data_IF_303840147522
#
_entry.id   IF_303840147522
#
_cell.length_a   1.000
_cell.length_b   1.000
_cell.length_c   1.000
_cell.angle_alpha   90.00
_cell.angle_beta   90.00
_cell.angle_gamma   90.00
#
_symmetry.space_group_name_H-M   'P 1'
#
loop_
_entity.id
_entity.type
_entity.pdbx_description
1 polymer ?
#
# COMPACT_ATOMS: atom_id res chain seq x y z
N UNK A 1 -17.71 -0.14 11.86
CA UNK A 1 -16.96 0.75 10.66
C UNK A 1 -16.03 2.07 10.99
N UNK A 2 -15.27 2.48 10.55
CA UNK A 2 -14.56 3.69 10.86
C UNK A 2 -14.34 4.55 9.61
N UNK A 3 -14.20 5.39 9.39
CA UNK A 3 -13.93 6.40 8.19
C UNK A 3 -13.16 7.81 8.63
N UNK A 4 -12.27 7.94 8.22
CA UNK A 4 -11.42 9.60 8.32
C UNK A 4 -10.99 10.16 7.07
N UNK A 5 -11.40 11.23 6.89
CA UNK A 5 -10.56 12.18 6.09
C UNK A 5 -9.64 12.98 6.88
N UNK A 6 -8.74 13.21 5.81
CA UNK A 6 -7.52 14.47 6.33
C UNK A 6 -7.52 15.14 5.25
N UNK A 7 -7.86 16.44 4.86
CA UNK A 7 -7.87 17.62 4.03
C UNK A 7 -6.56 17.92 4.44
N UNK A 8 -5.98 18.55 2.95
CA UNK A 8 -4.47 19.39 2.80
C UNK A 8 -4.81 20.70 3.71
N UNK A 9 -5.53 20.84 4.34
CA UNK A 9 -5.70 22.21 4.95
C UNK A 9 -5.38 21.74 6.80
N UNK A 10 -5.06 20.40 6.63
CA UNK A 10 -4.74 19.83 7.78
C UNK A 10 -5.93 18.97 8.99
N UNK A 11 -7.16 19.72 8.48
CA UNK A 11 -8.30 18.91 9.37
C UNK A 11 -8.74 17.24 9.05
N UNK A 12 -8.94 17.08 10.15
CA UNK A 12 -9.67 15.83 10.47
C UNK A 12 -11.15 15.59 10.61
N UNK A 13 -11.59 14.78 10.01
CA UNK A 13 -12.91 14.60 10.27
C UNK A 13 -13.52 12.60 9.96
N UNK A 14 -13.97 12.49 10.76
CA UNK A 14 -14.19 10.70 11.42
C UNK A 14 -15.63 10.30 11.56
N UNK A 15 -15.88 9.33 11.14
CA UNK A 15 -17.29 8.43 11.96
C UNK A 15 -17.16 7.25 12.10
N UNK A 16 -17.59 6.55 12.90
CA UNK A 16 -17.71 5.66 13.63
C UNK A 16 -16.39 5.06 14.42
N UNK A 17 -15.84 3.48 14.15
CA UNK A 17 -14.72 3.60 14.67
C UNK A 17 -13.38 3.37 14.34
N UNK A 18 -13.52 5.36 13.63
CA UNK A 18 -11.89 5.96 12.88
C UNK A 18 -10.66 5.36 13.51
N UNK A 19 -10.74 5.16 15.05
CA UNK A 19 -9.80 5.09 16.21
C UNK A 19 -9.31 3.38 16.22
N UNK A 20 -10.27 2.54 15.70
CA UNK A 20 -9.74 1.29 16.70
C UNK A 20 -8.86 0.95 15.21
N UNK A 21 -7.35 0.41 15.84
CA UNK A 21 -6.16 0.40 14.94
C UNK A 21 -6.49 -1.47 14.77
N UNK A 22 -5.81 -1.45 13.25
CA UNK A 22 -6.04 -2.53 12.84
C UNK A 22 -4.78 -3.00 11.69
N UNK A 23 -4.51 -4.13 11.29
CA UNK A 23 -3.46 -4.60 10.16
C UNK A 23 -3.52 -3.98 9.28
N UNK A 24 -2.49 -2.92 8.73
CA UNK A 24 -3.17 -2.43 7.08
C UNK A 24 -2.63 -3.19 6.39
N UNK A 25 -2.36 -4.13 6.92
CA UNK A 25 -2.13 -5.58 5.43
C UNK A 25 -1.55 -5.10 4.31
N UNK A 26 -2.11 -5.03 2.89
CA UNK A 26 -1.49 -4.78 1.94
C UNK A 26 -1.24 -3.25 1.50
N UNK A 27 -2.13 -2.15 2.23
CA UNK A 27 -1.71 -1.30 1.81
C UNK A 27 -0.06 -0.55 2.55
N UNK A 28 0.19 -1.55 3.17
CA UNK A 28 1.76 -1.13 3.45
C UNK A 28 2.85 -0.95 2.09
N UNK A 29 2.37 -1.50 1.53
CA UNK A 29 3.15 -2.06 -0.02
C UNK A 29 3.04 -0.55 -0.68
N UNK A 30 1.86 0.47 -0.06
CA UNK A 30 2.43 1.80 -0.73
C UNK A 30 3.90 2.47 -0.31
N UNK A 31 3.73 2.34 0.83
CA UNK A 31 4.92 2.48 2.01
C UNK A 31 6.57 1.89 1.60
N UNK A 32 6.22 0.69 1.33
CA UNK A 32 7.63 0.32 1.13
C UNK A 32 8.15 0.49 -0.36
N UNK A 33 7.10 0.74 -1.50
CA UNK A 33 7.07 1.70 -2.72
C UNK A 33 7.86 3.00 -2.30
N UNK A 34 7.02 3.64 -1.56
CA UNK A 34 7.24 5.19 -1.39
C UNK A 34 9.09 5.07 -1.04
N UNK A 35 9.35 4.49 0.16
CA UNK A 35 11.11 4.36 0.53
C UNK A 35 11.66 4.00 -0.13
N UNK A 36 11.44 3.12 -1.00
CA UNK A 36 12.70 2.59 -2.58
C UNK A 36 12.31 3.30 -3.47
N UNK A 37 11.52 4.15 -3.28
CA UNK A 37 11.59 5.67 -4.42
C UNK A 37 12.62 6.44 -4.14
N UNK A 38 12.57 6.76 -2.69
CA UNK A 38 12.98 7.51 -1.80
C UNK A 38 15.22 6.87 -1.53
N UNK A 39 15.42 5.83 -2.14
CA UNK A 39 16.25 5.40 -2.10
C UNK A 39 17.44 4.45 -3.18
N UNK A 40 16.22 4.36 -4.41
CA UNK A 40 16.71 3.91 -5.69
C UNK A 40 16.40 5.21 -6.75
N UNK A 41 17.25 5.18 -7.67
CA UNK A 41 17.53 6.00 -8.89
C UNK A 41 16.10 5.22 -10.03
N UNK A 42 15.07 5.93 -10.50
CA UNK A 42 14.04 5.15 -11.22
C UNK A 42 14.33 3.87 -12.07
N UNK A 43 15.38 4.21 -12.94
CA UNK A 43 15.25 3.27 -13.75
C UNK A 43 16.14 1.82 -13.24
N UNK A 44 16.61 1.68 -12.24
CA UNK A 44 17.32 0.83 -11.03
C UNK A 44 16.06 0.30 -10.25
N UNK A 45 14.96 0.77 -9.85
CA UNK A 45 13.49 0.37 -9.27
C UNK A 45 12.91 -0.02 -10.40
N UNK A 46 12.06 0.30 -11.68
CA UNK A 46 11.64 0.02 -12.64
C UNK A 46 11.48 -0.42 -13.25
N UNK A 47 13.27 -1.03 -13.45
CA UNK A 47 13.42 -2.59 -14.18
C UNK A 47 13.49 -3.75 -13.16
N UNK A 48 13.01 -3.52 -11.96
CA UNK A 48 12.98 -5.20 -11.07
C UNK A 48 11.10 -5.12 -10.65
N UNK A 49 10.55 -4.19 -11.40
CA UNK A 49 8.97 -4.38 -11.42
C UNK A 49 8.49 -2.95 -12.28
N UNK A 50 7.37 -3.81 -13.03
CA UNK A 50 6.71 -3.07 -13.88
C UNK A 50 5.40 -2.07 -13.49
N UNK A 51 5.13 -1.81 -14.06
CA UNK A 51 3.81 -0.48 -14.06
C UNK A 51 2.34 -1.19 -14.56
N UNK A 52 2.19 -2.22 -15.16
CA UNK A 52 0.89 -2.45 -15.42
C UNK A 52 0.01 -3.50 -14.76
N UNK A 53 -1.04 -3.47 -14.81
CA UNK A 53 -2.23 -4.14 -13.90
C UNK A 53 -1.98 -6.00 -14.42
N UNK A 54 -2.22 -6.99 -13.47
CA UNK A 54 -2.11 -8.06 -13.84
C UNK A 54 -3.76 -8.66 -14.38
N UNK A 55 -3.61 -9.46 -15.42
CA UNK A 55 -4.98 -9.48 -15.66
C UNK A 55 -5.17 -11.33 -15.42
N UNK A 56 -4.75 -11.57 -13.86
CA UNK A 56 -5.15 -12.83 -13.53
C UNK A 56 -4.70 -12.34 -11.87
N UNK A 57 -5.12 -13.11 -11.08
CA UNK A 57 -5.32 -13.07 -9.75
C UNK A 57 -3.94 -12.77 -9.18
N UNK A 58 -3.45 -11.96 -8.12
CA UNK A 58 -2.49 -10.60 -7.34
C UNK A 58 -1.09 -12.25 -7.39
N UNK A 59 -1.25 -13.61 -7.20
CA UNK A 59 -0.42 -14.72 -6.58
C UNK A 59 -0.17 -15.03 -8.04
N UNK A 60 -0.55 -15.41 -9.22
CA UNK A 60 -0.51 -15.91 -10.32
C UNK A 60 1.10 -16.29 -10.63
N UNK A 61 1.85 -17.23 -10.34
CA UNK A 61 2.96 -17.99 -10.57
C UNK A 61 3.25 -18.11 -12.14
N UNK A 62 2.26 -18.41 -12.71
CA UNK A 62 2.48 -18.27 -14.19
C UNK A 62 2.94 -17.13 -15.08
N UNK A 63 1.94 -15.96 -14.43
CA UNK A 63 2.46 -15.02 -14.79
C UNK A 63 3.85 -14.28 -14.66
N UNK A 64 4.03 -14.51 -13.72
CA UNK A 64 5.75 -14.29 -12.76
C UNK A 64 7.15 -14.78 -14.00
N UNK A 65 6.49 -16.21 -13.76
CA UNK A 65 7.52 -17.05 -14.67
C UNK A 65 7.60 -17.07 -16.49
N UNK A 66 6.13 -16.34 -17.19
CA UNK A 66 5.94 -16.00 -18.73
C UNK A 66 6.99 -14.14 -18.21
N UNK A 67 7.22 -13.86 -17.37
CA UNK A 67 7.59 -12.02 -17.66
C UNK A 67 9.27 -12.16 -16.70
N UNK A 68 9.43 -13.64 -16.80
CA UNK A 68 11.07 -13.71 -16.56
C UNK A 68 11.66 -13.64 -15.31
N UNK A 69 10.15 -13.74 -14.31
CA UNK A 69 10.70 -12.84 -12.99
C UNK A 69 10.58 -11.92 -12.45
N UNK A 70 10.18 -10.77 -13.46
CA UNK A 70 9.67 -9.45 -13.18
C UNK A 70 8.81 -9.25 -12.69
N UNK A 71 8.00 -9.12 -11.92
CA UNK A 71 6.63 -8.56 -11.45
C UNK A 71 5.61 -7.44 -12.44
N UNK A 72 4.68 -7.71 -12.37
CA UNK A 72 3.84 -6.64 -13.32
C UNK A 72 3.54 -5.20 -12.74
N UNK A 73 3.59 -4.89 -11.54
CA UNK A 73 3.35 -3.74 -10.79
C UNK A 73 3.51 -3.92 -9.20
N UNK A 74 4.02 -2.91 -8.62
CA UNK A 74 4.36 -3.06 -6.58
C UNK A 74 3.45 -3.29 -5.50
N UNK A 75 1.84 -3.35 -6.34
CA UNK A 75 0.84 -3.90 -5.30
C UNK A 75 0.37 -5.28 -5.24
N UNK A 76 1.05 -6.18 -6.51
CA UNK A 76 0.51 -7.42 -6.07
C UNK A 76 1.83 -8.15 -5.40
N UNK A 77 1.87 -9.10 -4.65
CA UNK A 77 2.45 -9.52 -3.74
C UNK A 77 4.25 -10.13 -4.13
N UNK A 78 4.51 -10.05 -5.31
CA UNK A 78 5.79 -10.71 -5.96
C UNK A 78 6.48 -9.41 -6.33
N UNK A 79 5.60 -7.89 -6.76
CA UNK A 79 6.23 -6.42 -6.84
C UNK A 79 6.26 -6.26 -5.60
N UNK A 80 5.31 -6.52 -4.17
CA UNK A 80 5.95 -5.68 -3.23
C UNK A 80 6.97 -6.65 -2.19
N UNK A 81 7.07 -8.07 -2.78
CA UNK A 81 8.02 -8.75 -1.72
C UNK A 81 9.44 -8.46 -2.88
N UNK A 82 10.30 -8.19 -3.74
CA UNK A 82 10.82 -7.77 -4.43
C UNK A 82 11.05 -6.06 -4.35
N UNK A 83 10.37 -5.20 -4.17
CA UNK A 83 10.49 -3.97 -3.10
C UNK A 83 10.84 -3.95 -1.61
N UNK A 84 10.68 -5.31 -1.39
CA UNK A 84 11.56 -5.71 0.11
C UNK A 84 12.55 -5.93 0.25
N UNK A 85 12.83 -7.04 -0.85
CA UNK A 85 14.17 -7.37 -1.21
C UNK A 85 15.61 -6.37 -1.84
N UNK A 86 14.63 -5.27 -2.08
CA UNK A 86 15.53 -3.98 -3.05
C UNK A 86 15.68 -3.05 -1.04
N UNK A 87 14.66 -3.14 -0.74
CA UNK A 87 14.90 -2.33 0.79
C UNK A 87 16.30 -2.84 1.31
N UNK A 88 16.20 -4.60 1.69
CA UNK A 88 16.95 -4.96 2.14
C UNK A 88 18.10 -4.74 2.02
N UNK A 89 18.70 -4.51 0.93
CA UNK A 89 19.94 -3.98 0.06
C UNK A 89 20.73 -2.86 0.56
N UNK A 90 19.62 -2.03 1.07
CA UNK A 90 20.13 -0.40 0.99
C UNK A 90 20.51 -0.14 2.41
N UNK A 91 18.70 -0.79 3.34
CA UNK A 91 18.76 -0.74 4.46
C UNK A 91 19.04 -1.42 5.82
N UNK A 92 20.37 -1.25 6.21
CA UNK A 92 20.19 -2.05 7.79
C UNK A 92 19.16 -2.92 8.80
N UNK A 93 18.37 -1.99 8.69
CA UNK A 93 17.47 -2.01 9.46
C UNK A 93 16.11 -1.79 8.67
N UNK A 94 15.12 -2.78 7.63
CA UNK A 94 14.64 -2.43 6.68
C UNK A 94 13.30 -2.09 7.63
N UNK A 95 12.75 -2.78 8.66
CA UNK A 95 11.62 -2.67 9.94
C UNK A 95 11.59 -1.67 10.38
N UNK A 96 12.76 -0.96 11.39
CA UNK A 96 13.04 -0.34 11.95
C UNK A 96 12.62 1.05 11.25
N UNK A 97 13.53 1.44 10.08
CA UNK A 97 13.40 2.78 8.74
C UNK A 97 11.85 2.73 8.10
N UNK A 98 11.17 1.40 8.11
CA UNK A 98 9.72 1.60 7.82
C UNK A 98 8.91 1.95 8.78
N UNK A 99 9.25 1.80 10.42
CA UNK A 99 8.32 1.85 11.38
C UNK A 99 8.35 3.29 11.55
N UNK A 100 9.86 3.73 11.13
CA UNK A 100 10.09 5.00 11.68
C UNK A 100 9.40 6.14 10.64
N UNK A 101 9.80 5.96 9.36
CA UNK A 101 8.93 6.67 8.22
C UNK A 101 7.50 7.03 8.51
N UNK A 102 6.45 5.81 8.89
CA UNK A 102 5.43 5.65 9.12
C UNK A 102 4.72 6.53 10.33
N UNK A 103 5.74 6.30 11.46
CA UNK A 103 5.21 7.20 13.13
C UNK A 103 5.59 8.87 12.21
N UNK A 104 6.60 8.88 11.64
CA UNK A 104 6.83 10.44 11.19
C UNK A 104 5.79 10.63 10.08
N UNK A 105 5.07 10.20 9.24
CA UNK A 105 4.42 10.60 8.18
C UNK A 105 2.87 10.69 8.99
N UNK A 106 2.80 10.23 9.87
CA UNK A 106 1.70 9.51 10.40
C UNK A 106 1.36 11.22 11.96
N UNK A 107 2.52 11.11 12.38
CA UNK A 107 2.72 11.99 13.88
C UNK A 107 2.12 11.25 14.91
N UNK A 108 2.14 10.10 14.84
CA UNK A 108 1.96 9.30 16.13
C UNK A 108 3.16 7.79 16.44
N UNK A 109 3.96 8.31 17.58
CA UNK A 109 5.21 7.54 17.49
C UNK A 109 4.52 6.11 18.65
N UNK A 110 3.15 5.77 18.63
CA UNK A 110 2.95 4.91 19.53
C UNK A 110 2.56 3.55 18.35
N UNK A 111 2.68 3.83 16.99
CA UNK A 111 2.35 2.91 15.49
C UNK A 111 3.04 2.04 16.43
N UNK A 112 2.97 0.90 16.14
CA UNK A 112 4.08 -0.57 16.27
C UNK A 112 3.41 -1.82 15.27
N UNK A 113 3.91 -2.40 15.05
CA UNK A 113 3.59 -4.00 14.55
C UNK A 113 3.28 -5.24 15.60
N UNK A 114 1.94 -5.64 14.89
CA UNK A 114 1.25 -6.69 15.83
C UNK A 114 2.38 -7.76 15.27
N UNK A 115 2.47 -8.53 16.15
CA UNK A 115 3.74 -9.73 16.45
C UNK A 115 3.16 -10.40 16.30
N UNK A 116 1.55 -10.84 16.56
CA UNK A 116 1.01 -12.04 16.48
C UNK A 116 0.93 -12.10 14.98
N UNK A 117 -0.10 -11.01 14.68
CA UNK A 117 -0.13 -10.85 12.90
C UNK A 117 0.55 -11.56 12.13
N UNK A 118 2.28 -10.53 12.71
CA UNK A 118 3.59 -10.98 11.97
C UNK A 118 4.07 -12.33 11.91
N UNK A 119 3.50 -13.15 13.07
CA UNK A 119 3.89 -14.22 12.56
C UNK A 119 2.95 -15.42 12.56
N UNK A 120 1.61 -15.53 12.52
CA UNK A 120 0.91 -15.72 11.66
C UNK A 120 1.27 -15.88 10.17
N UNK A 121 1.21 -15.00 10.24
CA UNK A 121 1.35 -14.31 8.19
C UNK A 121 2.84 -15.30 7.68
N UNK A 122 3.91 -15.10 9.04
CA UNK A 122 5.12 -16.37 8.53
C UNK A 122 4.84 -17.71 8.33
N UNK A 123 3.59 -18.23 9.54
CA UNK A 123 3.83 -19.49 9.76
C UNK A 123 3.66 -20.18 7.73
N UNK A 124 2.25 -19.01 7.45
CA UNK A 124 1.73 -18.99 5.93
C UNK A 124 2.61 -18.64 5.04
N UNK A 125 3.56 -18.66 5.04
CA UNK A 125 4.45 -17.83 4.26
C UNK A 125 4.72 -18.54 2.77
N UNK A 126 4.59 -19.88 2.97
CA UNK A 126 5.20 -21.05 1.73
C UNK A 126 4.89 -20.24 -0.13
N UNK A 127 3.93 -19.58 0.10
CA UNK A 127 3.31 -19.22 -1.50
C UNK A 127 4.28 -17.64 -1.77
N UNK A 128 4.15 -17.11 -1.03
CA UNK A 128 5.49 -16.05 -0.95
C UNK A 128 6.42 -16.58 -1.28
N UNK A 129 7.06 -17.40 -0.43
CA UNK A 129 8.49 -18.22 -0.33
C UNK A 129 8.60 -18.27 -1.92
N UNK A 130 7.46 -19.33 -2.41
CA UNK A 130 7.60 -19.90 -3.65
C UNK A 130 7.98 -18.74 -5.05
N UNK A 131 7.37 -17.29 -4.69
CA UNK A 131 7.23 -16.54 -5.59
C UNK A 131 8.45 -16.05 -5.62
N UNK A 132 8.96 -15.80 -3.93
CA UNK A 132 10.79 -15.00 -3.77
C UNK A 132 11.70 -16.10 -4.60
N UNK A 133 11.56 -16.79 -4.56
CA UNK A 133 12.53 -18.47 -5.27
C UNK A 133 12.48 -18.64 -6.57
N UNK A 134 11.15 -17.96 -7.13
CA UNK A 134 10.82 -17.91 -8.61
C UNK A 134 11.57 -16.61 -9.36
N UNK A 135 11.35 -15.71 -8.26
CA UNK A 135 12.19 -14.27 -8.69
C UNK A 135 13.47 -14.40 -8.39
N UNK A 136 13.73 -15.23 -7.73
CA UNK A 136 15.13 -15.42 -7.28
C UNK A 136 16.36 -16.61 -8.74
N UNK A 137 15.16 -17.42 -9.11
CA UNK A 137 16.27 -18.27 -10.10
C UNK A 137 16.23 -17.57 -11.46
N UNK A 138 15.35 -16.74 -11.68
CA UNK A 138 15.62 -15.53 -12.78
C UNK A 138 16.43 -14.24 -12.39
N UNK A 139 17.21 -14.26 -11.30
CA UNK A 139 18.08 -13.24 -11.52
C UNK A 139 17.42 -12.01 -11.04
N UNK A 140 16.11 -11.97 -10.53
CA UNK A 140 15.42 -10.24 -9.79
C UNK A 140 15.30 -10.70 -8.33
N UNK A 141 16.11 -11.36 -7.52
CA UNK A 141 16.02 -11.27 -6.03
C UNK A 141 17.54 -11.91 -5.61
N UNK A 142 17.68 -10.94 -4.86
CA UNK A 142 19.22 -10.77 -4.52
C UNK A 142 19.46 -11.23 -2.84
N UNK A 143 18.75 -10.77 -1.93
CA UNK A 143 18.49 -11.44 -0.56
C UNK A 143 18.64 -12.95 -0.21
N UNK A 144 18.30 -13.17 0.91
CA UNK A 144 17.89 -14.53 1.25
C UNK A 144 16.17 -14.25 1.62
N UNK A 145 15.84 -15.42 1.04
CA UNK A 145 14.62 -15.14 1.01
C UNK A 145 13.63 -14.90 2.27
N UNK A 146 14.45 -15.99 3.50
CA UNK A 146 13.33 -15.73 4.89
C UNK A 146 13.81 -14.06 5.86
N UNK A 147 14.75 -13.86 5.32
CA UNK A 147 14.69 -12.25 5.95
C UNK A 147 13.88 -11.40 5.19
N UNK A 148 14.29 -11.57 3.71
CA UNK A 148 12.95 -10.54 3.16
C UNK A 148 11.34 -10.47 3.64
N UNK A 149 10.95 -11.94 3.58
CA UNK A 149 9.79 -12.57 3.75
C UNK A 149 9.25 -11.90 5.27
N UNK A 150 10.04 -12.01 6.10
CA UNK A 150 9.97 -11.36 7.34
C UNK A 150 10.11 -9.97 7.79
N UNK A 151 10.84 -8.63 6.81
CA UNK A 151 10.26 -7.48 6.15
C UNK A 151 8.88 -7.06 5.94
N UNK A 152 8.51 -8.38 4.83
CA UNK A 152 7.27 -7.96 4.16
C UNK A 152 5.75 -8.41 4.88
N UNK A 153 6.19 -9.08 5.93
CA UNK A 153 5.28 -9.66 6.88
C UNK A 153 5.50 -8.53 7.92
N UNK A 154 6.21 -8.01 8.50
CA UNK A 154 6.03 -6.99 9.43
C UNK A 154 5.41 -5.69 8.97
N UNK A 155 5.57 -5.07 7.56
CA UNK A 155 5.26 -4.62 6.67
C UNK A 155 3.75 -4.51 6.90
N UNK A 156 3.41 -5.86 6.40
CA UNK A 156 1.80 -6.13 6.78
C UNK A 156 1.09 -5.67 7.79
N UNK A 157 1.62 -6.19 9.40
CA UNK A 157 1.22 -5.88 10.32
C UNK A 157 1.45 -4.97 11.38
N UNK A 158 1.94 -3.68 10.66
CA UNK A 158 1.39 -2.33 10.57
C UNK A 158 0.30 -2.35 11.48
N UNK A 159 -0.01 -1.54 12.68
CA UNK A 159 -1.19 -1.62 13.55
C UNK A 159 -1.21 0.35 13.42
N UNK A 160 -2.73 0.50 12.38
CA UNK A 160 -2.85 1.85 11.99
C UNK A 160 -4.42 2.28 12.13
N UNK A 161 -4.81 2.70 12.82
CA UNK A 161 -6.34 3.41 12.50
C UNK A 161 -6.91 4.51 11.13
N UNK A 162 -7.85 3.98 11.29
CA UNK A 162 -8.23 5.31 9.88
C UNK A 162 -7.84 6.58 9.88
N UNK A 163 -7.91 6.92 11.09
CA UNK A 163 -7.45 8.47 10.90
C UNK A 163 -5.69 8.63 10.91
N UNK A 164 -5.15 7.51 11.21
CA UNK A 164 -3.50 7.56 11.59
C UNK A 164 -2.87 7.23 9.76
N UNK A 165 -3.90 6.41 9.05
CA UNK A 165 -4.07 6.09 7.47
C UNK A 165 -3.99 7.12 6.80
N UNK A 166 -5.20 8.03 6.82
CA UNK A 166 -5.37 9.35 5.64
C UNK A 166 -4.09 10.30 6.56
N UNK A 167 -3.59 10.58 7.53
CA UNK A 167 -2.77 11.21 7.65
C UNK A 167 -1.28 10.68 7.02
N UNK A 168 -0.74 9.24 6.72
CA UNK A 168 0.04 8.99 6.54
C UNK A 168 0.24 9.39 5.34
N UNK A 169 -0.76 9.12 5.00
CA UNK A 169 -0.90 9.50 3.00
C UNK A 169 -1.65 10.50 2.34
N UNK A 170 -1.14 11.80 3.30
CA UNK A 170 -1.33 13.07 2.77
C UNK A 170 -0.51 13.50 1.85
N UNK A 171 0.63 12.75 1.70
CA UNK A 171 1.82 13.25 0.50
C UNK A 171 0.85 13.17 -0.76
N UNK A 172 -0.02 12.02 -0.98
CA UNK A 172 -0.28 11.75 -2.32
C UNK A 172 -1.08 12.34 -2.64
N UNK A 173 -1.99 13.06 -1.77
CA UNK A 173 -2.96 14.52 -2.09
C UNK A 173 -2.50 15.48 -1.97
N UNK A 174 -1.18 15.49 -1.55
CA UNK A 174 -0.69 16.67 -2.16
C UNK A 174 0.84 17.01 -2.61
N UNK A 175 0.64 16.67 -4.19
CA UNK A 175 1.86 16.44 -5.09
C UNK A 175 3.20 15.96 -4.03
N UNK A 176 3.00 15.46 -3.35
CA UNK A 176 4.31 14.66 -2.61
C UNK A 176 4.83 15.12 -0.85
N UNK A 177 4.25 16.18 -0.60
CA UNK A 177 4.73 16.76 0.58
C UNK A 177 3.45 16.43 1.82
N UNK A 178 4.01 15.55 2.56
CA UNK A 178 3.52 15.12 3.89
C UNK A 178 2.63 16.03 4.49
N UNK A 179 1.33 16.57 4.81
CA UNK A 179 0.57 17.95 5.28
C UNK A 179 1.44 17.91 7.16
N UNK A 180 1.33 16.75 7.01
CA UNK A 180 2.03 16.57 9.05
C UNK A 180 3.06 16.89 9.31
N UNK A 181 3.92 16.93 8.33
CA UNK A 181 5.72 17.09 8.75
C UNK A 181 5.81 18.25 7.67
N UNK A 182 4.84 18.65 6.57
CA UNK A 182 5.62 19.42 6.25
C UNK A 182 6.94 19.14 4.51
N UNK A 183 6.85 18.05 4.66
CA UNK A 183 8.61 17.52 4.12
C UNK A 183 7.93 16.89 3.09
N UNK A 184 8.62 17.23 2.05
CA UNK A 184 8.87 16.23 0.30
C UNK A 184 8.75 15.11 0.76
N UNK A 185 7.96 13.60 0.83
CA UNK A 185 8.54 12.37 1.14
C UNK A 185 8.42 12.07 -0.86
N UNK A 186 8.17 12.14 -1.46
CA UNK A 186 8.21 12.07 -2.94
C UNK A 186 8.42 13.09 -4.04
N UNK A 187 8.63 13.26 -5.12
CA UNK A 187 9.10 14.54 -6.00
C UNK A 187 7.13 14.17 -6.72
N UNK A 188 6.23 15.46 -7.15
CA UNK A 188 5.23 15.74 -7.85
C UNK A 188 5.21 14.49 -8.95
N UNK A 189 5.98 14.34 -9.50
CA UNK A 189 5.84 13.61 -11.11
C UNK A 189 5.58 12.33 -10.31
N UNK A 190 6.46 11.60 -8.68
CA UNK A 190 6.35 10.62 -8.67
C UNK A 190 4.99 10.33 -7.70
N UNK A 191 4.53 11.35 -7.14
CA UNK A 191 3.05 11.10 -6.34
C UNK A 191 1.80 11.05 -7.46
N UNK A 192 2.19 12.06 -8.72
CA UNK A 192 1.14 11.68 -9.94
C UNK A 192 1.12 10.18 -10.72
N UNK A 193 2.61 9.63 -10.25
CA UNK A 193 2.76 8.46 -11.31
C UNK A 193 2.16 7.18 -9.96
N UNK A 194 2.25 7.32 -9.05
CA UNK A 194 1.78 6.48 -7.65
C UNK A 194 0.36 6.51 -7.79
N UNK A 195 -0.11 7.80 -7.71
CA UNK A 195 -2.10 7.67 -7.75
C UNK A 195 -2.27 6.98 -9.37
N UNK A 196 -1.07 7.34 -10.08
CA UNK A 196 -2.06 6.15 -11.42
C UNK A 196 -1.91 4.79 -11.15
N UNK A 197 -0.94 4.06 -10.60
CA UNK A 197 -0.28 2.87 -10.52
C UNK A 197 -1.65 2.21 -9.14
N UNK A 198 -1.98 3.41 -8.27
CA UNK A 198 -3.00 2.98 -6.90
C UNK A 198 -4.42 2.93 -7.69
N UNK A 199 -5.04 3.83 -8.66
CA UNK A 199 -6.40 3.67 -9.69
C UNK A 199 -6.37 2.36 -10.42
N UNK A 200 -5.15 2.19 -11.24
CA UNK A 200 -4.80 0.88 -11.98
C UNK A 200 -4.58 -0.56 -11.61
N UNK A 201 -4.17 -0.36 -9.98
CA UNK A 201 -3.46 -1.64 -9.95
C UNK A 201 -4.05 -2.06 -7.94
N UNK A 202 -4.27 -0.92 -7.03
CA UNK A 202 -4.75 -1.00 -6.13
C UNK A 202 -6.05 -1.81 -5.30
N UNK A 203 -6.95 -2.05 -6.13
CA UNK A 203 -7.73 -2.84 -6.08
C UNK A 203 -7.66 -4.20 -6.40
N UNK A 204 -6.56 -4.66 -7.26
CA UNK A 204 -6.37 -6.13 -7.93
C UNK A 204 -7.50 -6.17 -8.72
N UNK A 205 -8.38 -7.26 -9.19
CA UNK A 205 -9.23 -7.48 -9.89
C UNK A 205 -10.07 -6.67 -10.14
N UNK A 206 -10.37 -5.69 -8.83
CA UNK A 206 -11.75 -5.06 -8.23
C UNK A 206 -11.22 -3.49 -8.85
N UNK A 207 -10.20 -2.92 -9.34
CA UNK A 207 -9.50 -1.44 -9.66
C UNK A 207 -10.20 -1.21 -10.34
N UNK A 208 -10.50 -1.80 -12.05
CA UNK A 208 -11.79 -1.13 -12.54
C UNK A 208 -12.85 -0.75 -11.91
N UNK A 209 -13.64 -1.58 -11.13
CA UNK A 209 -14.90 -1.29 -10.48
C UNK A 209 -14.70 -0.47 -9.40
N UNK A 210 -13.68 -0.19 -8.55
CA UNK A 210 -14.00 0.54 -7.66
C UNK A 210 -13.71 2.09 -8.79
N UNK A 211 -13.15 1.94 -9.69
CA UNK A 211 -12.62 3.31 -10.59
C UNK A 211 -13.91 3.91 -10.49
N UNK A 212 -14.50 2.94 -11.73
CA UNK A 212 -15.98 2.73 -11.88
C UNK A 212 -17.58 3.57 -11.05
N UNK A 213 -17.14 2.88 -9.86
CA UNK A 213 -18.16 3.58 -8.66
C UNK A 213 -17.38 4.51 -7.46
N UNK A 214 -16.25 4.45 -7.77
CA UNK A 214 -15.49 5.67 -6.47
C UNK A 214 -14.73 6.40 -7.24
N UNK A 215 -13.93 6.19 -8.22
CA UNK A 215 -13.38 7.06 -9.28
C UNK A 215 -12.24 7.78 -8.35
N UNK A 216 -11.79 7.13 -7.15
CA UNK A 216 -10.11 7.76 -6.61
C UNK A 216 -9.66 6.48 -6.41
N UNK A 217 -8.06 6.98 -6.98
CA UNK A 217 -6.84 6.57 -6.93
C UNK A 217 -7.38 5.18 -5.21
N UNK A 218 -6.95 3.90 -4.97
CA UNK A 218 -7.13 3.56 -3.82
C UNK A 218 -6.12 2.00 -3.23
N UNK A 219 -6.16 1.96 -2.08
CA UNK A 219 -5.57 0.79 -2.34
C UNK A 219 -6.10 0.10 -1.05
N UNK A 220 -6.77 -1.25 -1.47
CA UNK A 220 -7.09 -2.00 -0.43
C UNK A 220 -6.02 -3.05 0.69
N UNK A 221 -6.33 -3.27 1.67
CA UNK A 221 -5.97 -4.44 2.63
C UNK A 221 -7.10 -5.43 2.79
N UNK A 222 -6.51 -6.43 3.24
CA UNK A 222 -7.21 -7.89 3.61
C UNK A 222 -7.35 -7.82 4.93
N UNK A 223 -6.89 -6.69 5.90
CA UNK A 223 -7.80 -6.38 7.19
C UNK A 223 -8.14 -5.52 7.42
N UNK A 224 -9.48 -5.59 6.10
CA UNK A 224 -10.62 -4.61 6.46
C UNK A 224 -10.50 -3.11 5.78
N UNK A 225 -9.42 -2.56 6.01
CA UNK A 225 -8.53 -0.89 4.92
C UNK A 225 -8.53 -0.99 3.87
N UNK A 226 -9.10 0.44 3.03
CA UNK A 226 -8.92 1.21 1.79
C UNK A 226 -8.44 2.52 2.45
N UNK A 227 -7.34 2.73 1.72
CA UNK A 227 -7.15 4.46 1.48
C UNK A 227 -7.57 4.44 0.29
N UNK A 228 -8.45 5.78 -0.12
CA UNK A 228 -8.66 6.86 -1.27
C UNK A 228 -7.77 8.13 -1.59
N UNK A 229 -7.50 8.74 -2.18
CA UNK A 229 -6.72 9.86 -2.59
C UNK A 229 -7.77 10.36 -3.93
N UNK A 230 -8.18 11.92 -2.93
CA UNK A 230 -8.68 13.00 -3.87
C UNK A 230 -7.33 14.05 -4.33
N UNK A 231 -6.76 13.88 -5.24
CA UNK A 231 -5.37 14.65 -5.69
C UNK A 231 -5.65 15.73 -5.56
N UNK A 232 -4.81 16.96 -4.72
CA UNK A 232 -5.17 18.33 -4.75
C UNK A 232 -6.11 19.04 -2.93
N UNK A 233 -6.69 17.35 -2.91
CA UNK A 233 -8.06 17.98 -1.42
C UNK A 233 -7.33 17.20 -0.61
N UNK A 234 -7.31 16.05 -0.58
CA UNK A 234 -7.48 15.00 0.73
C UNK A 234 -7.51 13.60 0.34
N UNK A 235 -6.84 12.82 2.02
CA UNK A 235 -6.73 11.77 1.77
C UNK A 235 -7.73 11.04 3.05
N UNK A 236 -8.39 9.51 2.45
CA UNK A 236 -9.43 8.93 2.79
C UNK A 236 -8.95 7.93 3.25
N UNK A 237 -9.36 7.23 4.55
CA UNK A 237 -9.46 6.16 4.57
C UNK A 237 -10.93 5.35 5.98
N UNK A 238 -10.95 4.51 5.13
CA UNK A 238 -12.30 3.28 5.63
C UNK A 238 -11.44 2.23 5.57
N UNK A 239 -12.03 1.88 7.03
CA UNK A 239 -11.89 0.24 7.60
C UNK A 239 -13.48 -0.30 7.75
N UNK A 240 -13.65 -1.52 7.65
CA UNK A 240 -14.31 -2.65 7.83
C UNK A 240 -14.33 -3.89 7.79
N UNK A 241 -14.09 -4.89 8.74
CA UNK A 241 -13.25 -6.08 8.57
C UNK A 241 -14.21 -7.30 7.46
N UNK A 242 -15.48 -6.87 7.44
CA UNK A 242 -16.08 -8.12 6.29
C UNK A 242 -15.93 -7.60 4.71
N UNK A 243 -15.43 -8.59 4.04
CA UNK A 243 -14.71 -8.20 2.49
C UNK A 243 -15.77 -9.31 1.69
N UNK A 244 -15.44 -8.55 0.53
CA UNK A 244 -16.03 -9.13 -0.65
C UNK A 244 -15.10 -10.25 -1.33
N UNK A 245 -16.13 -11.00 -2.55
CA UNK A 245 -15.00 -11.84 -3.11
C UNK A 245 -13.96 -11.81 -3.63
N UNK A 246 -13.44 -10.60 -3.91
CA UNK A 246 -12.05 -10.11 -4.45
C UNK A 246 -10.93 -9.42 -3.09
N UNK A 247 -11.66 -9.84 -2.08
CA UNK A 247 -10.71 -9.26 -0.36
C UNK A 247 -10.75 -8.20 -0.47
N UNK A 248 -11.95 -7.32 -1.22
CA UNK A 248 -12.08 -5.60 -0.65
C UNK A 248 -12.49 -5.40 0.38
N UNK A 249 -12.88 -4.62 1.48
CA UNK A 249 -13.72 -4.30 2.49
C UNK A 249 -15.09 -3.21 1.99
N UNK A 250 -16.50 -4.63 1.72
CA UNK A 250 -17.40 -4.31 1.37
C UNK A 250 -18.38 -2.95 1.61
N UNK A 251 -18.50 -3.01 2.72
CA UNK A 251 -19.15 -1.95 3.51
C UNK A 251 -17.59 -0.51 3.51
N UNK A 252 -16.88 -0.60 3.41
CA UNK A 252 -15.78 0.67 2.94
C UNK A 252 -15.82 0.55 2.05
N UNK A 253 -15.85 -0.18 0.83
CA UNK A 253 -16.20 0.19 -0.39
C UNK A 253 -17.63 1.10 -0.63
N UNK A 254 -18.47 0.79 0.37
CA UNK A 254 -19.79 1.48 -0.17
C UNK A 254 -19.66 2.87 0.02
N UNK A 255 -19.20 2.93 1.49
CA UNK A 255 -19.65 4.08 2.23
C UNK A 255 -18.20 5.40 1.11
N UNK A 256 -17.02 4.72 0.68
CA UNK A 256 -16.38 5.65 -0.12
C UNK A 256 -17.33 6.31 -1.31
N UNK A 257 -17.67 5.01 -2.25
CA UNK A 257 -19.23 5.61 -3.03
C UNK A 257 -20.06 6.82 -2.65
N UNK A 258 -20.79 6.49 -1.52
CA UNK A 258 -21.35 7.39 -0.68
C UNK A 258 -21.01 8.52 -0.72
N UNK A 259 -19.69 8.45 -0.20
CA UNK A 259 -19.11 10.15 -0.35
C UNK A 259 -18.60 10.61 -1.59
N UNK A 260 -17.90 10.16 -2.36
CA UNK A 260 -17.75 10.17 -3.67
C UNK A 260 -18.82 11.19 -4.20
N UNK A 261 -20.18 10.38 -4.32
CA UNK A 261 -21.68 11.06 -4.80
C UNK A 261 -21.83 12.22 -4.13
N UNK A 262 -21.93 11.89 -2.75
CA UNK A 262 -22.32 13.47 -2.02
C UNK A 262 -21.30 14.85 -2.03
N UNK A 263 -19.82 14.37 -1.79
CA UNK A 263 -18.88 15.41 -2.28
C UNK A 263 -18.65 15.77 -3.96
N UNK A 264 -19.13 15.24 -4.82
CA UNK A 264 -18.91 15.74 -6.22
C UNK A 264 -17.63 15.21 -6.76
N UNK A 265 -16.88 14.64 -6.23
CA UNK A 265 -15.52 14.29 -6.25
C UNK A 265 -15.52 12.59 -6.97
N UNK A 266 -14.58 12.72 -8.21
CA UNK A 266 -14.29 11.62 -8.90
C UNK A 266 -12.84 12.57 -9.71
N UNK A 267 -11.82 11.47 -9.60
CA UNK A 267 -10.93 11.88 -11.28
C UNK A 267 -11.21 12.02 -12.36
N UNK A 268 -12.51 10.94 -12.50
CA UNK A 268 -13.09 10.47 -14.24
C UNK A 268 -13.77 11.47 -14.29
#
# INVERSE_FOLDING_TARGET
MGIAVFTNQGEVITAGDAQEGFSIQSISKVLSLTLAMGLYQPDELWSRVGKEPSGQAFNSLIQLEMEQGIPRNPFINAGAIVVCDMLQSRLSAPRQRLLEFVRQLSGEPQIAYDKVVAASEMMHSDRNAAIAYLMRSFGNFHNEVIPVLHNYFHACALKMSCVELAKTFSYLANKGVSVVTGETVITPTQSKQTNALLATCGLYDGAGEFAYRVGMPGKSGVGGGIIAVVPGEMTIAVWSPALDQSGNSLAGTRALELLAQRIGRSIF
#
